data_IF_487308617986
#
_entry.id   IF_487308617986
#
_cell.length_a   1.000
_cell.length_b   1.000
_cell.length_c   1.000
_cell.angle_alpha   90.00
_cell.angle_beta   90.00
_cell.angle_gamma   90.00
#
_symmetry.space_group_name_H-M   'P 1'
#
loop_
_entity.id
_entity.type
_entity.pdbx_description
1 polymer ?
#
# COMPACT_ATOMS: atom_id res chain seq x y z
N UNK A 1 -41.06 -26.40 36.48
CA UNK A 1 -40.89 -24.62 36.18
C UNK A 1 -39.48 -24.30 35.56
N UNK A 2 -39.36 -24.11 34.18
CA UNK A 2 -38.04 -23.97 33.51
C UNK A 2 -38.28 -22.70 33.06
N UNK A 3 -37.10 -21.39 33.05
CA UNK A 3 -37.02 -20.43 32.48
C UNK A 3 -36.42 -20.44 31.31
N UNK A 4 -37.11 -19.56 30.38
CA UNK A 4 -36.74 -19.43 28.85
C UNK A 4 -35.35 -18.91 28.77
N UNK A 5 -34.39 -19.31 28.37
CA UNK A 5 -33.15 -19.02 27.77
C UNK A 5 -33.00 -17.18 27.39
N UNK A 6 -32.46 -16.29 27.90
CA UNK A 6 -31.90 -15.05 27.44
C UNK A 6 -31.38 -15.34 26.20
N UNK A 7 -32.11 -14.95 25.02
CA UNK A 7 -31.99 -14.65 23.48
C UNK A 7 -30.99 -13.55 23.44
N UNK A 8 -29.73 -13.65 23.27
CA UNK A 8 -28.96 -12.71 22.95
C UNK A 8 -29.21 -12.13 21.53
N UNK A 9 -29.87 -11.16 21.20
CA UNK A 9 -30.28 -10.52 20.62
C UNK A 9 -28.46 -9.42 19.94
N UNK A 10 -27.98 -9.41 18.98
CA UNK A 10 -26.97 -8.77 18.18
C UNK A 10 -27.79 -6.96 18.39
N UNK A 11 -26.71 -6.44 19.15
CA UNK A 11 -27.15 -5.23 19.11
C UNK A 11 -27.38 -4.03 18.13
N UNK A 12 -28.70 -4.20 17.95
CA UNK A 12 -29.65 -3.45 16.45
C UNK A 12 -29.62 -1.78 17.01
N UNK A 13 -28.63 -1.22 16.34
CA UNK A 13 -29.16 0.29 16.45
C UNK A 13 -29.81 0.71 15.82
N UNK A 14 -31.23 1.17 16.06
CA UNK A 14 -32.20 1.66 15.16
C UNK A 14 -31.87 3.34 15.16
N UNK A 15 -31.51 4.21 14.22
CA UNK A 15 -31.97 5.25 14.43
C UNK A 15 -33.30 5.52 13.26
N UNK A 16 -33.82 6.49 14.72
CA UNK A 16 -35.08 7.37 13.69
C UNK A 16 -34.55 8.65 13.26
N UNK A 17 -34.64 9.29 11.86
CA UNK A 17 -34.92 10.11 11.42
C UNK A 17 -36.18 10.96 11.23
N UNK A 18 -36.55 12.39 11.89
CA UNK A 18 -37.64 12.55 12.19
C UNK A 18 -38.38 13.56 10.99
N UNK A 19 -37.95 13.15 9.70
CA UNK A 19 -38.79 13.89 8.57
C UNK A 19 -39.58 12.47 7.91
N UNK A 20 -39.75 11.58 8.06
CA UNK A 20 -40.16 10.26 7.05
C UNK A 20 -40.91 9.61 8.05
N UNK A 21 -42.15 9.52 7.43
CA UNK A 21 -43.26 8.54 8.72
C UNK A 21 -42.64 6.99 8.06
N UNK A 22 -42.93 6.02 9.13
CA UNK A 22 -42.41 4.19 9.16
C UNK A 22 -44.02 4.46 8.59
N UNK A 23 -43.49 3.73 7.60
CA UNK A 23 -44.85 3.25 6.65
C UNK A 23 -44.32 1.50 6.71
N UNK A 24 -45.17 0.50 7.75
CA UNK A 24 -44.77 -0.88 8.01
C UNK A 24 -45.19 -1.63 6.52
N UNK A 25 -44.22 -1.60 6.18
CA UNK A 25 -44.62 -1.95 4.01
C UNK A 25 -43.40 -2.88 4.17
N UNK A 26 -42.46 -3.08 5.14
CA UNK A 26 -41.38 -3.94 4.37
C UNK A 26 -40.17 -3.08 3.66
N UNK A 27 -40.16 -2.01 3.32
CA UNK A 27 -40.04 -1.57 2.73
C UNK A 27 -38.39 -0.61 3.59
N UNK A 28 -37.60 -1.50 4.42
CA UNK A 28 -36.24 -0.28 5.08
C UNK A 28 -35.14 -0.36 3.72
N UNK A 29 -34.75 1.02 4.18
CA UNK A 29 -33.21 1.39 3.89
C UNK A 29 -32.16 0.94 4.00
N UNK A 30 -31.54 -0.62 3.60
CA UNK A 30 -30.35 -0.54 4.26
C UNK A 30 -29.14 0.82 3.87
N UNK A 31 -29.27 1.08 5.23
CA UNK A 31 -28.16 2.23 4.58
C UNK A 31 -26.60 1.43 5.82
N UNK A 32 -25.85 1.24 5.15
CA UNK A 32 -24.64 0.81 5.58
C UNK A 32 -23.72 2.35 6.34
N UNK A 33 -23.76 2.90 7.08
CA UNK A 33 -23.49 3.42 7.91
C UNK A 33 -21.71 2.88 8.50
N UNK A 34 -20.91 3.26 7.56
CA UNK A 34 -19.24 2.74 8.37
C UNK A 34 -18.89 3.34 9.28
N UNK A 35 -19.00 2.53 10.22
CA UNK A 35 -18.28 2.48 11.95
C UNK A 35 -16.69 3.28 11.36
N UNK A 36 -16.21 2.85 10.49
CA UNK A 36 -14.95 3.23 10.51
C UNK A 36 -14.62 3.68 8.82
N UNK A 37 -13.42 4.81 8.68
CA UNK A 37 -13.33 5.41 7.36
C UNK A 37 -12.46 4.04 6.61
N UNK A 38 -12.14 3.07 7.64
CA UNK A 38 -11.67 1.91 6.95
C UNK A 38 -12.66 0.70 6.47
N UNK A 39 -13.97 1.01 7.13
CA UNK A 39 -15.38 0.22 6.72
C UNK A 39 -15.59 0.72 5.38
N UNK A 40 -15.38 2.30 5.27
CA UNK A 40 -16.40 2.63 3.93
C UNK A 40 -15.19 2.52 2.83
N UNK A 41 -14.02 2.31 2.66
CA UNK A 41 -13.15 2.66 2.02
C UNK A 41 -13.07 0.86 1.42
N UNK A 42 -13.70 -0.40 2.50
CA UNK A 42 -13.68 -1.61 1.97
C UNK A 42 -14.97 -2.28 1.42
N UNK A 43 -15.57 -1.33 2.02
CA UNK A 43 -17.16 -1.54 1.21
C UNK A 43 -17.73 -0.69 0.05
N UNK A 44 -17.08 0.34 -0.04
CA UNK A 44 -17.71 1.10 -1.20
C UNK A 44 -17.21 1.32 -2.64
N UNK A 45 -17.87 0.86 -3.51
CA UNK A 45 -17.49 0.77 -4.61
C UNK A 45 -16.25 1.90 -5.40
N UNK A 46 -15.50 1.28 -5.96
CA UNK A 46 -14.53 1.89 -6.21
C UNK A 46 -14.60 3.51 -7.70
N UNK A 47 -15.75 3.34 -8.23
CA UNK A 47 -16.25 4.34 -8.81
C UNK A 47 -16.57 5.50 -7.97
N UNK A 48 -17.85 5.36 -6.69
CA UNK A 48 -17.89 6.17 -6.11
C UNK A 48 -16.82 6.51 -4.96
N UNK A 49 -15.93 5.55 -4.66
CA UNK A 49 -14.76 6.72 -4.04
C UNK A 49 -14.01 7.41 -5.00
N UNK A 50 -13.56 7.08 -6.02
CA UNK A 50 -12.96 7.82 -7.32
C UNK A 50 -13.13 9.57 -7.24
N UNK A 51 -14.85 9.29 -7.39
CA UNK A 51 -15.70 10.85 -7.45
C UNK A 51 -15.69 11.39 -5.84
N UNK A 52 -15.52 10.38 -4.94
CA UNK A 52 -15.62 11.23 -3.80
C UNK A 52 -13.77 11.71 -3.17
N UNK A 53 -13.16 11.16 -3.79
CA UNK A 53 -12.10 11.37 -3.45
C UNK A 53 -10.88 12.55 -4.23
N UNK A 54 -11.71 12.87 -5.24
CA UNK A 54 -11.40 14.27 -5.92
C UNK A 54 -11.58 15.33 -4.96
N UNK A 55 -12.74 15.49 -4.46
CA UNK A 55 -13.03 16.63 -3.98
C UNK A 55 -12.75 16.47 -2.56
N UNK A 56 -12.72 15.75 -1.73
CA UNK A 56 -12.40 15.49 -0.28
C UNK A 56 -11.07 14.88 -0.07
N UNK A 57 -9.84 16.01 0.18
CA UNK A 57 -8.54 16.00 0.89
C UNK A 57 -8.24 14.70 1.68
N UNK A 58 -9.21 14.99 2.78
CA UNK A 58 -9.02 13.29 3.58
C UNK A 58 -9.39 12.07 3.31
N UNK A 59 -9.98 11.87 2.72
CA UNK A 59 -10.27 10.96 1.94
C UNK A 59 -9.31 10.10 1.03
N UNK A 60 -8.72 11.13 0.17
CA UNK A 60 -7.65 10.56 -0.71
C UNK A 60 -6.44 11.19 0.17
N UNK A 61 -6.28 11.12 1.24
CA UNK A 61 -4.90 11.17 2.36
C UNK A 61 -5.28 10.18 2.84
N UNK A 62 -6.55 9.36 3.49
CA UNK A 62 -6.89 7.75 4.05
C UNK A 62 -6.36 6.45 2.59
N UNK A 63 -6.84 7.22 1.59
CA UNK A 63 -6.57 5.94 0.38
C UNK A 63 -5.44 5.83 -0.03
N UNK A 64 -4.91 7.16 0.14
CA UNK A 64 -3.24 7.00 -0.75
C UNK A 64 -2.38 6.82 0.02
N UNK A 65 -2.43 7.74 1.29
CA UNK A 65 -1.09 7.77 2.17
C UNK A 65 -0.49 9.23 2.24
N UNK A 66 -1.23 10.47 1.56
CA UNK A 66 -0.65 11.33 0.89
C UNK A 66 -1.71 12.52 0.82
N UNK A 67 -1.20 14.13 0.99
CA UNK A 67 -2.12 15.15 0.75
C UNK A 67 -1.53 15.91 -0.56
N UNK A 68 -2.19 16.30 -1.70
CA UNK A 68 -2.04 16.87 -2.79
C UNK A 68 -3.30 17.77 -2.66
N UNK A 69 -2.98 18.85 -3.72
CA UNK A 69 -3.90 20.21 -4.13
C UNK A 69 -5.03 19.28 -5.27
N UNK A 70 -6.38 19.84 -5.86
CA UNK A 70 -7.33 19.25 -6.38
C UNK A 70 -6.99 19.00 -7.56
N UNK A 71 -6.23 19.71 -7.86
CA UNK A 71 -5.64 19.26 -9.57
C UNK A 71 -4.44 18.33 -9.65
N UNK A 72 -3.97 17.93 -8.50
CA UNK A 72 -3.49 16.79 -9.14
C UNK A 72 -4.05 15.47 -8.36
N UNK A 73 -5.16 15.38 -7.36
CA UNK A 73 -6.18 14.65 -7.06
C UNK A 73 -6.91 14.29 -8.48
N UNK A 74 -6.81 15.17 -9.20
CA UNK A 74 -7.56 14.98 -10.65
C UNK A 74 -7.14 13.97 -11.42
N UNK A 75 -5.52 14.43 -11.20
CA UNK A 75 -4.44 14.13 -12.09
C UNK A 75 -3.70 12.37 -11.92
N UNK A 76 -3.91 12.27 -10.68
CA UNK A 76 -3.91 10.58 -10.04
C UNK A 76 -4.80 10.17 -10.64
N UNK A 77 -6.32 10.39 -10.29
CA UNK A 77 -7.59 9.43 -10.64
C UNK A 77 -7.19 9.42 -12.24
N UNK A 78 -6.99 10.63 -12.97
CA UNK A 78 -6.48 10.89 -14.46
C UNK A 78 -5.28 8.70 -14.95
N UNK A 79 -4.91 9.47 -14.32
CA UNK A 79 -3.74 7.76 -14.48
C UNK A 79 -3.96 6.67 -14.11
N UNK A 80 -5.02 6.85 -13.23
CA UNK A 80 -5.12 5.39 -12.51
C UNK A 80 -6.29 4.91 -13.84
N UNK A 81 -7.56 5.42 -13.83
CA UNK A 81 -8.01 5.22 -15.09
C UNK A 81 -7.33 5.14 -16.34
N UNK A 82 -6.44 5.59 -16.35
CA UNK A 82 -5.70 5.59 -17.97
C UNK A 82 -4.82 4.27 -17.75
N UNK A 83 -4.24 3.66 -17.07
CA UNK A 83 -3.47 2.80 -16.69
C UNK A 83 -4.18 1.60 -15.89
N UNK A 84 -5.20 1.16 -15.67
CA UNK A 84 -5.95 0.67 -15.15
C UNK A 84 -5.66 0.11 -13.70
N UNK A 85 -4.84 1.25 -12.64
CA UNK A 85 -3.83 0.92 -11.88
C UNK A 85 -5.17 0.72 -10.52
N UNK A 86 -4.71 -0.33 -9.80
CA UNK A 86 -5.29 -0.51 -8.26
C UNK A 86 -4.51 0.84 -7.32
N UNK A 87 -5.53 0.96 -6.09
CA UNK A 87 -5.10 1.61 -5.26
C UNK A 87 -3.77 1.56 -4.80
N UNK A 88 -3.15 0.28 -4.20
CA UNK A 88 -1.79 -0.46 -3.94
C UNK A 88 -1.28 -0.39 -4.68
N UNK A 89 -1.48 0.21 -6.42
CA UNK A 89 -0.21 0.09 -7.27
C UNK A 89 0.11 2.18 -6.60
N UNK A 90 -0.61 2.42 -6.89
CA UNK A 90 -0.59 4.01 -6.86
C UNK A 90 0.32 4.38 -5.16
N UNK A 91 0.09 3.87 -4.23
CA UNK A 91 1.34 3.73 -3.29
C UNK A 91 2.18 3.69 -3.08
N UNK A 92 2.48 2.21 -4.41
CA UNK A 92 4.22 1.61 -4.24
C UNK A 92 4.69 2.52 -5.46
N UNK A 93 4.11 2.96 -6.15
CA UNK A 93 4.56 4.17 -7.48
C UNK A 93 4.93 5.38 -6.91
N UNK A 94 4.17 5.69 -5.63
CA UNK A 94 4.95 7.04 -4.85
C UNK A 94 5.73 6.64 -3.79
N UNK A 95 5.83 5.50 -3.34
CA UNK A 95 6.60 4.74 -2.21
C UNK A 95 8.43 4.81 -3.20
N UNK A 96 8.27 4.38 -4.40
CA UNK A 96 9.45 4.39 -5.30
C UNK A 96 9.78 5.23 -6.08
N UNK A 97 8.75 6.55 -5.12
CA UNK A 97 9.50 8.02 -6.09
C UNK A 97 9.11 8.11 -7.20
N UNK A 98 8.72 7.03 -8.30
CA UNK A 98 8.55 7.35 -9.91
C UNK A 98 7.30 8.03 -10.31
N UNK A 99 6.41 8.70 -9.18
CA UNK A 99 5.17 9.32 -9.38
C UNK A 99 6.09 10.65 -8.47
N UNK A 100 6.36 11.58 -9.93
CA UNK A 100 6.97 12.85 -9.48
C UNK A 100 5.94 13.39 -9.94
N UNK A 101 5.11 13.72 -9.06
CA UNK A 101 4.36 14.92 -8.43
C UNK A 101 4.97 16.49 -8.36
N UNK A 102 5.78 17.05 -9.73
CA UNK A 102 5.78 18.29 -10.59
C UNK A 102 4.58 19.36 -10.08
N UNK A 103 4.57 20.14 -9.26
CA UNK A 103 3.25 21.19 -9.80
C UNK A 103 3.07 21.23 -10.91
N UNK A 104 1.75 20.70 -11.25
CA UNK A 104 0.98 20.76 -12.26
C UNK A 104 0.78 20.04 -13.39
N UNK A 105 1.85 19.04 -13.39
CA UNK A 105 2.14 17.77 -13.95
C UNK A 105 2.36 16.63 -13.47
N UNK A 106 2.01 15.41 -13.54
CA UNK A 106 2.24 14.63 -13.38
C UNK A 106 3.14 13.79 -14.07
N UNK A 107 4.05 14.00 -14.45
CA UNK A 107 4.98 13.28 -15.05
C UNK A 107 5.41 11.92 -15.04
N UNK A 108 4.98 10.27 -14.91
CA UNK A 108 5.53 9.23 -14.63
C UNK A 108 6.78 9.23 -15.35
N UNK A 109 7.85 9.38 -14.39
CA UNK A 109 9.52 9.59 -15.02
C UNK A 109 10.03 8.43 -15.48
N UNK A 110 9.86 8.17 -16.53
CA UNK A 110 10.43 7.51 -17.32
C UNK A 110 12.04 7.42 -16.78
N UNK A 111 12.49 7.01 -15.64
CA UNK A 111 13.86 6.78 -14.80
C UNK A 111 14.19 5.55 -14.90
N UNK A 112 14.96 5.15 -16.39
CA UNK A 112 15.96 3.79 -16.82
C UNK A 112 16.70 3.72 -14.95
N UNK A 113 16.80 4.89 -14.55
CA UNK A 113 18.09 4.93 -13.31
C UNK A 113 18.13 3.96 -12.12
N UNK A 114 16.56 3.88 -11.76
CA UNK A 114 15.97 3.12 -10.59
C UNK A 114 16.28 1.68 -10.38
N UNK A 115 16.54 0.68 -11.59
CA UNK A 115 16.50 -0.32 -11.57
C UNK A 115 18.13 -0.54 -11.75
N UNK A 116 18.96 0.49 -12.42
CA UNK A 116 20.47 0.39 -12.22
C UNK A 116 21.38 0.68 -10.57
N UNK A 117 20.29 1.65 -10.25
CA UNK A 117 20.76 2.21 -8.89
C UNK A 117 20.78 0.54 -8.08
N UNK A 118 19.38 -0.13 -8.14
CA UNK A 118 18.87 -1.04 -7.33
C UNK A 118 19.92 -2.36 -7.90
N UNK A 119 20.17 -2.73 -8.75
CA UNK A 119 21.41 -3.48 -9.40
C UNK A 119 22.58 -3.20 -8.74
N UNK A 120 23.22 -1.87 -8.84
CA UNK A 120 24.09 -1.64 -8.21
C UNK A 120 24.48 -1.86 -6.59
N UNK A 121 23.60 -1.76 -5.64
CA UNK A 121 23.24 -1.38 -4.51
C UNK A 121 23.35 -3.08 -4.37
N UNK A 122 22.78 -3.91 -5.06
CA UNK A 122 22.72 -5.60 -5.11
C UNK A 122 24.30 -6.06 -5.17
N UNK A 123 24.70 -5.44 -6.04
CA UNK A 123 26.16 -6.04 -6.20
C UNK A 123 27.30 -5.76 -4.77
N UNK A 124 27.15 -4.10 -4.55
CA UNK A 124 27.68 -3.82 -3.50
C UNK A 124 27.93 -4.39 -2.30
N UNK A 125 26.65 -4.59 -1.82
CA UNK A 125 25.93 -5.51 -0.59
C UNK A 125 26.71 -6.95 -0.76
N UNK A 126 26.39 -7.40 -2.14
CA UNK A 126 27.07 -9.06 -2.04
C UNK A 126 28.57 -8.83 -2.01
N UNK A 127 29.39 -8.35 -2.45
CA UNK A 127 30.94 -8.08 -2.28
C UNK A 127 30.93 -7.67 -1.15
N UNK A 128 30.54 -6.53 -0.36
CA UNK A 128 30.61 -6.25 1.31
C UNK A 128 30.20 -7.52 1.58
N UNK A 129 29.33 -8.44 1.78
CA UNK A 129 29.15 -9.46 2.32
C UNK A 129 29.88 -10.60 2.45
N UNK A 130 30.40 -11.03 1.28
CA UNK A 130 31.39 -11.93 0.49
C UNK A 130 33.04 -11.59 1.39
N UNK A 131 33.14 -10.60 1.02
CA UNK A 131 34.50 -10.21 1.91
C UNK A 131 34.45 -10.20 3.55
N UNK A 132 33.10 -10.36 4.53
CA UNK A 132 32.96 -10.52 5.45
C UNK A 132 32.53 -12.13 5.42
N UNK A 133 32.80 -12.38 4.97
CA UNK A 133 32.04 -14.08 5.20
C UNK A 133 33.64 -14.68 5.05
N UNK A 134 34.93 -13.85 3.58
CA UNK A 134 36.11 -14.56 4.25
C UNK A 134 36.70 -13.96 4.96
N UNK A 135 36.53 -12.88 5.52
CA UNK A 135 37.19 -12.29 7.03
C UNK A 135 36.56 -13.51 8.33
N UNK A 136 35.66 -13.68 8.63
CA UNK A 136 35.13 -14.26 9.33
C UNK A 136 35.71 -15.89 9.16
N UNK A 137 35.79 -16.38 8.01
CA UNK A 137 36.43 -17.79 7.43
C UNK A 137 37.75 -18.07 7.91
N UNK A 138 38.89 -16.49 7.68
CA UNK A 138 40.61 -16.93 7.83
C UNK A 138 40.90 -16.59 9.52
N UNK A 139 39.52 -16.33 10.18
CA UNK A 139 40.04 -15.77 11.19
C UNK A 139 40.18 -16.92 12.22
N UNK A 140 40.91 -16.95 13.09
CA UNK A 140 40.78 -18.21 14.51
C UNK A 140 39.94 -18.16 14.91
N UNK A 141 38.63 -18.44 15.16
CA UNK A 141 37.43 -18.37 16.04
C UNK A 141 36.50 -19.64 16.63
N UNK A 142 36.10 -19.92 17.29
CA UNK A 142 35.47 -20.97 17.41
C UNK A 142 34.39 -21.10 17.08
N UNK A 143 34.22 -22.41 16.59
CA UNK A 143 32.92 -22.84 15.69
C UNK A 143 31.48 -22.16 15.74
N UNK A 144 31.16 -22.20 16.73
CA UNK A 144 29.87 -21.64 17.16
C UNK A 144 29.47 -19.62 17.07
N UNK A 145 30.95 -19.18 17.07
CA UNK A 145 30.90 -17.84 17.07
C UNK A 145 31.20 -17.80 15.16
N UNK A 146 31.86 -18.44 14.97
CA UNK A 146 31.76 -18.33 13.48
C UNK A 146 30.51 -18.72 12.72
N UNK A 147 29.70 -19.71 13.00
CA UNK A 147 28.36 -19.76 12.22
C UNK A 147 27.53 -18.92 13.14
N UNK A 148 27.39 -18.42 14.10
CA UNK A 148 26.48 -17.02 14.41
C UNK A 148 27.06 -16.07 13.58
N UNK A 149 27.83 -15.51 13.38
CA UNK A 149 28.72 -14.70 12.29
C UNK A 149 27.99 -14.68 11.14
N UNK A 150 28.36 -15.59 10.48
CA UNK A 150 27.74 -16.03 9.07
C UNK A 150 26.07 -15.82 9.09
N UNK A 151 25.33 -16.56 10.19
CA UNK A 151 24.15 -16.19 10.21
C UNK A 151 23.32 -14.82 9.98
N UNK A 152 24.12 -14.33 10.74
CA UNK A 152 23.90 -13.20 11.02
C UNK A 152 24.12 -12.12 9.05
N UNK A 153 25.33 -12.27 8.93
CA UNK A 153 25.78 -11.66 7.63
C UNK A 153 24.57 -11.74 6.85
N UNK A 154 24.33 -13.64 6.47
CA UNK A 154 23.33 -14.15 5.50
C UNK A 154 21.86 -13.15 5.98
N UNK A 155 21.34 -13.67 7.10
CA UNK A 155 20.52 -12.49 7.42
C UNK A 155 20.01 -11.02 7.02
N UNK A 156 21.30 -10.39 7.55
CA UNK A 156 21.62 -9.10 6.72
C UNK A 156 21.55 -9.12 5.08
N UNK A 157 22.02 -9.73 4.67
CA UNK A 157 22.25 -10.18 2.85
C UNK A 157 20.71 -10.38 2.03
N UNK A 158 20.12 -11.13 2.89
CA UNK A 158 18.72 -11.55 2.38
C UNK A 158 17.78 -10.36 2.58
N UNK A 159 17.54 -9.90 3.53
CA UNK A 159 16.85 -8.81 3.87
C UNK A 159 17.55 -7.38 3.13
N UNK A 160 19.01 -7.29 2.84
CA UNK A 160 18.98 -6.06 1.89
C UNK A 160 18.54 -6.51 0.01
N UNK A 161 18.82 -7.72 -0.01
CA UNK A 161 18.37 -7.80 -1.37
C UNK A 161 16.56 -8.14 -1.16
N UNK A 162 15.73 -8.61 -0.66
CA UNK A 162 14.47 -8.43 -0.38
C UNK A 162 14.10 -6.73 -0.43
N UNK A 163 14.72 -5.98 0.51
CA UNK A 163 14.92 -4.15 0.35
C UNK A 163 14.30 -3.75 -1.42
N UNK A 164 16.15 -3.94 -1.78
CA UNK A 164 16.05 -3.26 -3.04
C UNK A 164 14.99 -4.24 -4.05
N UNK A 165 14.87 -5.72 -4.13
CA UNK A 165 13.72 -6.09 -5.00
C UNK A 165 12.49 -5.49 -4.84
N UNK A 166 12.06 -5.58 -3.95
CA UNK A 166 10.79 -4.61 -3.53
C UNK A 166 11.00 -3.07 -3.62
N UNK A 167 11.78 -2.27 -3.36
CA UNK A 167 11.72 -0.92 -3.63
C UNK A 167 12.09 -0.74 -5.09
N UNK A 168 12.93 -0.91 -5.73
CA UNK A 168 13.34 -1.06 -7.20
C UNK A 168 12.49 -1.71 -8.21
N UNK A 169 12.96 -3.42 -8.22
CA UNK A 169 12.39 -3.98 -8.91
C UNK A 169 10.89 -4.24 -9.40
N UNK A 170 10.16 -4.59 -8.29
CA UNK A 170 8.83 -4.51 -8.18
C UNK A 170 7.95 -3.30 -9.03
N UNK A 171 8.25 -2.20 -8.49
CA UNK A 171 7.52 -1.09 -9.44
C UNK A 171 8.49 -0.74 -10.95
N UNK A 172 9.40 -1.48 -11.02
CA UNK A 172 9.78 -1.16 -12.62
C UNK A 172 8.88 -2.35 -13.44
N UNK A 173 8.66 -2.90 -12.83
CA UNK A 173 7.95 -4.32 -13.74
C UNK A 173 6.47 -3.77 -13.66
N UNK A 174 6.27 -3.39 -12.78
CA UNK A 174 4.39 -2.63 -12.93
C UNK A 174 4.49 -1.72 -14.23
N UNK A 175 5.41 -0.76 -14.47
CA UNK A 175 5.86 0.37 -15.30
C UNK A 175 5.50 -0.67 -16.46
N UNK A 176 6.31 -1.81 -16.81
CA UNK A 176 6.65 -2.41 -17.97
C UNK A 176 5.47 -3.04 -18.63
N UNK A 177 4.54 -3.58 -17.82
CA UNK A 177 3.14 -4.43 -17.52
C UNK A 177 2.15 -3.09 -18.25
N UNK A 178 2.31 -1.97 -17.85
CA UNK A 178 1.41 -0.68 -17.65
C UNK A 178 1.73 -0.16 -18.81
N UNK A 179 2.75 -0.50 -19.60
CA UNK A 179 3.07 0.48 -21.28
C UNK A 179 3.83 1.86 -21.32
N UNK A 180 4.14 1.84 -20.07
CA UNK A 180 4.80 3.08 -19.66
C UNK A 180 6.47 3.46 -19.54
N UNK A 181 7.16 2.08 -19.45
CA UNK A 181 8.37 1.97 -19.86
C UNK A 181 9.08 2.14 -20.88
#
# INVERSE_FOLDING_TARGET
MSQPASQISPNTTQFNLGERSRVAGGDYYEIAIPESIKTFLATTPSDVLDRLTQDNEDLFNYRFGFRINRSGRAQVMEIKHRHDLTDQEIRDLRHSGILSLKRGNIKLSRSWFLPVIGWIYAVLFSIISAVCMWAVQSGPALNWRRNLALAIILTCWAACIWFVGKVHIAPWRLLKEVGAA
#
